data_IF_420183647149
#
_entry.id   IF_420183647149
#
_cell.length_a   1.000
_cell.length_b   1.000
_cell.length_c   1.000
_cell.angle_alpha   90.00
_cell.angle_beta   90.00
_cell.angle_gamma   90.00
#
_symmetry.space_group_name_H-M   'P 1'
#
loop_
_entity.id
_entity.type
_entity.pdbx_description
1 polymer ?
#
# COMPACT_ATOMS: atom_id res chain seq x y z
N UNK A 1 4.30 3.48 10.00
CA UNK A 1 3.87 3.41 8.99
C UNK A 1 2.73 2.80 8.51
N UNK A 2 3.09 1.98 8.39
CA UNK A 2 1.78 0.18 7.47
C UNK A 2 0.55 -0.11 7.81
N UNK A 3 0.19 1.08 8.90
CA UNK A 3 -0.91 0.78 9.99
C UNK A 3 -2.29 0.83 9.41
N UNK A 4 -2.50 1.59 8.33
CA UNK A 4 -3.95 1.42 7.93
C UNK A 4 -3.90 0.68 6.78
N UNK A 5 -3.13 0.38 5.76
CA UNK A 5 -3.29 -1.55 5.47
C UNK A 5 -3.16 -2.41 6.36
N UNK A 6 -2.79 -2.55 7.43
CA UNK A 6 -2.77 -3.12 8.45
C UNK A 6 -4.53 -3.61 8.68
N UNK A 7 -4.86 -2.64 8.81
CA UNK A 7 -6.47 -2.34 9.34
C UNK A 7 -7.51 -2.71 8.34
N UNK A 8 -7.07 -2.32 6.75
CA UNK A 8 -7.91 -2.69 6.14
C UNK A 8 -7.70 -4.16 5.66
N UNK A 9 -6.86 -4.93 6.23
CA UNK A 9 -6.63 -6.26 5.53
C UNK A 9 -7.39 -7.21 6.82
N UNK A 10 -7.56 -6.66 8.20
CA UNK A 10 -8.08 -7.36 8.94
C UNK A 10 -9.44 -7.25 8.72
N UNK A 11 -10.04 -5.57 8.52
CA UNK A 11 -11.38 -5.64 8.43
C UNK A 11 -11.81 -6.63 7.07
N UNK A 12 -10.98 -6.77 5.92
CA UNK A 12 -11.06 -7.84 5.12
C UNK A 12 -11.34 -9.33 5.48
N UNK A 13 -11.20 -9.24 6.76
CA UNK A 13 -11.48 -10.97 7.22
C UNK A 13 -9.82 -11.89 7.54
N UNK A 14 -8.71 -10.99 6.92
CA UNK A 14 -7.44 -11.69 7.08
C UNK A 14 -6.52 -12.10 8.18
N UNK A 15 -6.35 -12.82 8.34
CA UNK A 15 -5.19 -13.07 9.40
C UNK A 15 -3.79 -12.42 9.05
N UNK A 16 -3.89 -11.06 9.48
CA UNK A 16 -2.45 -10.86 9.63
C UNK A 16 -1.80 -11.09 10.67
N UNK A 17 -0.06 -11.08 10.59
CA UNK A 17 0.72 -10.77 11.87
C UNK A 17 1.52 -9.49 10.97
N UNK A 18 1.86 -8.19 11.44
CA UNK A 18 2.20 -6.93 11.34
C UNK A 18 3.21 -6.89 11.91
N UNK A 19 4.55 -6.64 11.03
CA UNK A 19 5.92 -6.50 11.82
C UNK A 19 5.62 -4.73 10.97
N UNK A 20 6.10 -3.90 12.21
CA UNK A 20 5.82 -2.66 11.93
C UNK A 20 7.69 -2.39 13.37
N UNK A 21 7.95 -1.01 12.88
CA UNK A 21 9.21 -0.06 13.38
C UNK A 21 8.43 0.14 15.04
N UNK A 22 9.24 -0.06 15.81
CA UNK A 22 9.04 0.53 17.44
C UNK A 22 9.21 1.70 17.78
N UNK A 23 10.08 2.89 17.15
CA UNK A 23 9.79 4.09 17.27
C UNK A 23 8.65 4.68 16.66
N UNK A 24 8.13 5.46 17.64
CA UNK A 24 7.62 6.62 17.30
C UNK A 24 7.27 7.58 16.60
N UNK A 25 6.62 7.39 15.72
CA UNK A 25 6.31 8.91 14.39
C UNK A 25 5.37 9.45 14.84
N UNK A 26 4.98 10.79 14.83
CA UNK A 26 4.11 11.56 15.18
C UNK A 26 3.99 12.32 14.12
N UNK A 27 2.98 12.42 13.50
CA UNK A 27 2.00 13.58 12.38
C UNK A 27 1.44 14.56 12.76
N UNK A 28 2.14 15.53 12.99
CA UNK A 28 1.67 17.14 13.71
C UNK A 28 1.03 17.78 12.65
N UNK A 29 -0.23 18.41 12.71
CA UNK A 29 -0.79 18.98 11.48
C UNK A 29 -1.79 20.50 12.12
N UNK A 30 -1.09 21.64 11.70
CA UNK A 30 -1.67 22.84 12.07
C UNK A 30 -2.80 23.15 11.45
N UNK A 31 -3.74 23.46 11.79
CA UNK A 31 -5.49 23.56 11.45
C UNK A 31 -5.58 25.17 11.56
N UNK A 32 -6.20 25.53 11.16
CA UNK A 32 -6.61 27.07 11.26
C UNK A 32 -8.11 26.65 11.64
N UNK A 33 -8.84 26.91 12.59
CA UNK A 33 -10.29 26.43 12.60
C UNK A 33 -11.10 27.19 12.50
N UNK A 34 -10.61 28.42 11.87
CA UNK A 34 -11.58 29.56 11.01
C UNK A 34 -12.05 29.66 9.69
N UNK A 35 -10.72 28.77 9.30
CA UNK A 35 -10.73 28.40 7.32
C UNK A 35 -10.88 27.33 7.37
N UNK A 36 -10.94 26.08 8.27
CA UNK A 36 -10.63 24.66 8.23
C UNK A 36 -9.23 24.09 6.85
N UNK A 37 -8.59 25.42 7.14
CA UNK A 37 -7.12 24.82 6.34
C UNK A 37 -5.90 24.24 7.10
N UNK A 38 -5.31 23.42 6.37
CA UNK A 38 -3.87 22.98 6.74
C UNK A 38 -2.96 23.59 6.04
N UNK A 39 -2.26 24.61 7.76
CA UNK A 39 -1.14 25.63 7.27
C UNK A 39 0.00 25.05 7.58
N UNK A 40 0.37 23.75 8.27
CA UNK A 40 1.34 23.52 8.52
C UNK A 40 1.05 22.10 8.86
N UNK A 41 2.17 21.08 7.78
CA UNK A 41 2.89 19.79 8.69
C UNK A 41 4.45 19.25 8.94
N UNK A 42 4.13 18.75 9.95
CA UNK A 42 5.56 18.36 10.48
C UNK A 42 5.39 16.77 10.84
N UNK A 43 6.52 16.15 10.46
CA UNK A 43 6.50 14.53 11.39
C UNK A 43 7.45 14.82 11.99
N UNK A 44 7.44 14.46 13.17
CA UNK A 44 8.64 13.78 14.53
C UNK A 44 8.74 12.31 14.70
N UNK A 45 10.06 11.48 15.19
CA UNK A 45 10.62 11.04 15.21
C UNK A 45 11.22 9.93 14.07
N UNK A 46 10.81 10.41 12.77
CA UNK A 46 11.56 10.02 11.50
C UNK A 46 12.75 10.08 11.31
N UNK A 47 13.51 10.59 12.48
CA UNK A 47 14.96 10.07 12.23
C UNK A 47 15.38 8.79 13.28
N UNK A 48 16.49 8.36 12.49
CA UNK A 48 16.82 6.82 13.46
C UNK A 48 16.25 5.57 13.39
N UNK A 49 15.32 5.48 11.95
CA UNK A 49 14.57 3.90 12.27
C UNK A 49 15.23 2.83 12.18
N UNK A 50 15.05 2.24 13.26
CA UNK A 50 15.66 0.57 13.09
C UNK A 50 15.11 -0.31 11.67
N UNK A 51 16.08 -0.76 11.27
CA UNK A 51 15.67 -1.82 10.31
C UNK A 51 14.99 -3.07 10.92
N UNK A 52 14.27 -3.34 10.34
CA UNK A 52 13.77 -4.68 10.65
C UNK A 52 14.36 -6.05 10.51
N UNK A 53 14.10 -6.50 12.24
CA UNK A 53 14.88 -7.63 12.38
C UNK A 53 14.44 -8.77 11.94
N UNK A 54 15.13 -8.85 10.84
CA UNK A 54 14.42 -10.58 10.03
C UNK A 54 14.97 -12.20 10.40
N UNK A 55 15.76 -11.96 11.17
CA UNK A 55 16.10 -13.23 12.33
C UNK A 55 14.73 -13.83 12.76
N UNK A 56 13.45 -13.36 13.45
CA UNK A 56 12.56 -14.11 13.90
C UNK A 56 10.79 -13.39 13.06
N UNK A 57 11.74 -13.69 11.58
CA UNK A 57 10.52 -13.76 10.35
C UNK A 57 9.42 -14.59 10.67
N UNK A 58 7.99 -14.86 10.71
CA UNK A 58 7.00 -16.26 10.25
C UNK A 58 7.82 -16.87 9.19
N UNK A 59 7.84 -18.49 9.26
CA UNK A 59 8.15 -19.42 8.64
C UNK A 59 7.01 -20.28 7.60
N UNK A 60 5.92 -19.81 8.18
CA UNK A 60 4.33 -19.85 7.06
C UNK A 60 3.80 -18.71 7.18
N UNK A 61 3.06 -18.08 5.72
CA UNK A 61 1.96 -17.30 5.52
C UNK A 61 1.15 -17.78 3.53
N UNK A 62 0.75 -17.37 3.48
CA UNK A 62 0.38 -17.07 2.60
C UNK A 62 0.43 -16.23 1.26
N UNK A 63 0.96 -14.78 1.62
CA UNK A 63 0.95 -13.77 1.58
C UNK A 63 1.58 -12.28 2.03
N UNK A 64 2.70 -12.33 1.22
CA UNK A 64 4.04 -10.86 2.29
C UNK A 64 3.10 -9.90 1.75
N UNK A 65 3.03 -8.68 2.39
CA UNK A 65 3.40 -6.90 2.00
C UNK A 65 3.85 -6.32 2.63
N UNK A 66 4.43 -5.68 1.85
CA UNK A 66 5.46 -4.76 2.14
C UNK A 66 5.57 -3.14 2.02
N UNK A 67 5.04 -2.47 3.02
CA UNK A 67 5.11 -1.45 2.89
C UNK A 67 5.92 -0.42 3.54
N UNK A 68 6.66 0.16 2.68
CA UNK A 68 7.88 0.99 2.66
C UNK A 68 7.37 2.58 2.38
N UNK A 69 7.67 3.05 2.67
CA UNK A 69 7.94 5.04 3.65
C UNK A 69 9.35 5.51 2.97
N UNK A 70 10.11 4.43 2.70
CA UNK A 70 11.75 4.54 2.75
C UNK A 70 12.02 5.83 3.68
N UNK A 71 12.17 5.50 5.22
CA UNK A 71 12.13 5.83 6.27
C UNK A 71 13.62 5.41 6.98
N UNK A 72 14.03 3.81 6.52
CA UNK A 72 15.42 2.76 6.83
C UNK A 72 14.32 2.19 7.51
N UNK A 73 13.09 1.32 8.14
CA UNK A 73 12.73 0.05 8.43
C UNK A 73 13.22 -1.13 7.33
N UNK A 74 13.03 -0.39 5.86
CA UNK A 74 13.11 -1.24 4.85
C UNK A 74 14.31 -1.05 3.83
N UNK A 75 15.41 -1.46 4.97
CA UNK A 75 16.79 -0.86 3.91
C UNK A 75 16.61 -2.06 2.58
N UNK A 76 17.39 -1.76 1.68
CA UNK A 76 17.73 -2.48 0.14
C UNK A 76 18.23 -4.18 0.83
N UNK A 77 19.19 -4.29 1.68
CA UNK A 77 19.44 -5.49 2.35
C UNK A 77 18.21 -6.46 2.80
N UNK A 78 17.48 -5.57 3.70
CA UNK A 78 16.08 -6.07 4.59
C UNK A 78 15.14 -6.73 3.44
N UNK A 79 14.83 -5.39 2.49
CA UNK A 79 13.97 -6.16 0.88
C UNK A 79 14.74 -7.25 -0.14
N UNK A 80 15.92 -7.82 -0.15
CA UNK A 80 16.41 -8.21 -0.97
C UNK A 80 16.39 -9.90 0.06
N UNK A 81 16.55 -10.08 1.24
CA UNK A 81 16.54 -10.57 2.21
C UNK A 81 14.80 -11.63 1.80
N UNK A 82 13.76 -10.53 2.46
CA UNK A 82 12.46 -10.78 2.44
C UNK A 82 12.29 -11.72 0.86
N UNK A 83 12.39 -11.31 -0.11
CA UNK A 83 12.15 -11.76 -1.16
C UNK A 83 12.75 -12.99 -1.90
N UNK A 84 14.04 -13.06 -0.82
CA UNK A 84 14.79 -14.75 -0.95
C UNK A 84 13.83 -15.86 -0.16
N UNK A 85 13.72 -15.43 1.08
CA UNK A 85 12.96 -16.04 1.97
C UNK A 85 11.88 -16.17 1.51
N UNK A 86 10.85 -15.69 0.99
CA UNK A 86 9.68 -15.77 0.36
C UNK A 86 9.69 -16.22 -1.25
N UNK A 87 10.40 -16.11 -1.91
CA UNK A 87 10.70 -16.25 -2.86
C UNK A 87 9.31 -16.96 -3.94
N UNK A 88 8.63 -18.22 -3.05
CA UNK A 88 7.47 -18.76 -3.47
C UNK A 88 6.16 -18.31 -3.49
N UNK A 89 6.44 -17.38 -2.49
CA UNK A 89 5.29 -16.74 -2.35
C UNK A 89 4.74 -15.51 -3.21
N UNK A 90 3.56 -15.00 -3.48
CA UNK A 90 2.97 -13.67 -3.32
C UNK A 90 3.75 -12.35 -2.80
N UNK A 91 4.59 -11.55 -2.98
CA UNK A 91 5.07 -10.74 -2.67
C UNK A 91 4.42 -8.99 -2.93
N UNK A 92 3.41 -8.59 -2.24
CA UNK A 92 2.96 -7.31 -2.77
C UNK A 92 4.17 -5.76 -1.90
N UNK A 93 3.99 -4.64 -2.75
CA UNK A 93 5.10 -3.87 -2.33
C UNK A 93 4.48 -2.88 -3.04
N UNK A 94 4.06 -1.48 -1.73
CA UNK A 94 3.82 -0.50 -1.84
C UNK A 94 5.08 0.39 -1.36
N UNK A 95 5.97 1.23 -2.14
CA UNK A 95 7.25 1.68 -1.82
C UNK A 95 7.64 2.91 -2.56
N UNK A 96 8.28 4.03 -1.82
CA UNK A 96 8.34 5.39 -1.83
C UNK A 96 9.88 5.47 -2.47
N UNK A 97 10.93 4.03 -2.34
CA UNK A 97 12.16 3.86 -3.12
C UNK A 97 12.15 4.17 -4.49
N UNK A 98 13.28 4.96 -5.32
CA UNK A 98 13.33 5.16 -6.59
C UNK A 98 13.91 4.37 -7.46
N UNK A 99 14.90 3.77 -6.99
CA UNK A 99 15.27 2.48 -7.50
C UNK A 99 15.23 0.67 -6.60
N UNK A 100 14.10 0.12 -7.36
CA UNK A 100 13.54 -0.85 -6.65
C UNK A 100 14.83 -2.48 -7.44
N UNK A 101 15.71 -1.72 -7.67
CA UNK A 101 16.44 -3.31 -7.58
C UNK A 101 16.72 -4.20 -6.66
N UNK A 102 16.43 -4.13 -5.45
CA UNK A 102 16.22 -4.77 -3.86
C UNK A 102 14.95 -5.60 -4.22
N UNK A 103 13.89 -5.52 -5.21
CA UNK A 103 12.56 -6.54 -5.28
C UNK A 103 12.92 -7.34 -6.27
N UNK A 104 12.78 -8.61 -5.98
CA UNK A 104 12.60 -9.56 -7.04
C UNK A 104 11.29 -10.20 -7.16
N UNK A 105 10.55 -11.10 -8.19
CA UNK A 105 9.34 -11.59 -8.36
C UNK A 105 7.97 -11.21 -7.44
N UNK A 106 8.32 -9.63 -6.99
CA UNK A 106 7.26 -9.25 -6.84
C UNK A 106 6.57 -8.10 -7.59
N UNK A 107 4.64 -8.02 -6.96
CA UNK A 107 4.03 -6.94 -7.60
C UNK A 107 4.35 -5.95 -6.47
N UNK A 108 4.84 -4.70 -7.52
CA UNK A 108 4.59 -3.55 -7.25
C UNK A 108 3.85 -2.10 -7.23
N UNK A 109 3.01 -1.81 -6.22
CA UNK A 109 2.24 -0.80 -6.04
C UNK A 109 2.79 0.40 -6.10
N UNK A 110 2.76 1.70 -7.00
CA UNK A 110 2.99 3.40 -6.95
C UNK A 110 2.22 3.96 -7.65
N UNK A 111 1.80 5.50 -7.57
CA UNK A 111 1.10 6.10 -8.51
C UNK A 111 1.83 6.86 -9.29
N UNK A 112 1.09 7.74 -10.48
CA UNK A 112 2.22 8.41 -11.60
C UNK A 112 3.24 8.82 -10.98
N UNK A 113 3.48 9.81 -10.13
CA UNK A 113 4.65 10.48 -9.76
C UNK A 113 5.60 9.91 -9.37
N UNK A 114 5.54 8.56 -8.75
CA UNK A 114 6.53 7.67 -8.33
C UNK A 114 7.06 6.93 -9.52
N UNK A 115 6.20 6.56 -10.47
CA UNK A 115 6.58 6.17 -11.90
C UNK A 115 7.82 7.00 -12.37
N UNK A 116 6.95 8.19 -12.65
CA UNK A 116 7.51 9.42 -13.41
C UNK A 116 9.07 9.83 -12.55
N UNK A 117 9.38 9.41 -11.36
CA UNK A 117 10.40 9.10 -11.09
C UNK A 117 11.39 8.18 -10.71
N UNK A 118 11.23 6.98 -11.14
CA UNK A 118 11.61 5.73 -10.96
C UNK A 118 12.58 5.69 -11.69
N UNK A 119 13.92 5.00 -10.86
CA UNK A 119 15.37 5.20 -11.51
C UNK A 119 15.79 3.67 -11.81
N UNK A 120 14.74 2.93 -11.55
CA UNK A 120 15.46 1.29 -12.03
C UNK A 120 14.28 1.04 -11.60
N UNK A 121 13.63 -0.39 -12.16
CA UNK A 121 12.70 -1.69 -12.09
C UNK A 121 13.87 -3.04 -12.41
N UNK A 122 13.35 -3.65 -11.36
CA UNK A 122 14.08 -5.04 -11.78
C UNK A 122 12.80 -6.14 -13.07
N UNK A 123 13.14 -6.36 -13.76
CA UNK A 123 12.45 -7.00 -15.12
C UNK A 123 11.78 -8.26 -14.76
N UNK A 124 11.82 -8.59 -13.25
CA UNK A 124 10.94 -9.99 -12.62
C UNK A 124 10.29 -9.25 -12.09
N UNK A 125 9.44 -7.73 -11.49
CA UNK A 125 8.60 -7.68 -11.00
C UNK A 125 7.89 -6.63 -11.90
N UNK A 126 6.01 -7.08 -10.98
CA UNK A 126 4.93 -6.92 -12.08
C UNK A 126 4.89 -5.29 -11.55
N UNK A 127 4.48 -4.26 -12.34
CA UNK A 127 4.19 -2.89 -11.95
C UNK A 127 2.86 -2.44 -11.72
N UNK A 128 2.50 -1.71 -11.18
CA UNK A 128 0.76 -1.13 -11.26
C UNK A 128 0.56 -0.08 -10.52
N UNK A 129 0.58 1.01 -11.21
CA UNK A 129 0.36 2.34 -11.56
C UNK A 129 -1.03 3.11 -11.11
N UNK A 130 -0.88 3.11 -9.63
CA UNK A 130 -2.06 3.87 -9.50
C UNK A 130 -2.29 5.56 -10.53
N UNK A 131 -3.37 6.07 -10.79
CA UNK A 131 -3.73 7.03 -12.10
C UNK A 131 -4.71 7.91 -10.76
N UNK A 132 -4.99 7.47 -9.52
CA UNK A 132 -6.20 8.77 -9.01
C UNK A 132 -7.56 8.46 -9.86
N UNK A 133 -8.13 8.83 -10.09
CA UNK A 133 -9.30 8.89 -10.64
C UNK A 133 -9.23 8.01 -12.19
N UNK A 134 -8.48 8.33 -12.63
CA UNK A 134 -8.11 7.57 -14.08
C UNK A 134 -7.95 5.95 -13.66
N UNK A 135 -8.13 5.45 -12.61
CA UNK A 135 -7.73 3.88 -12.11
C UNK A 135 -6.03 3.58 -12.01
N UNK A 136 -5.73 2.46 -12.58
CA UNK A 136 -5.05 1.59 -12.19
C UNK A 136 -4.40 1.64 -13.86
N UNK A 137 -2.96 1.37 -14.40
CA UNK A 137 -2.43 1.12 -15.49
C UNK A 137 -1.68 -0.35 -14.78
N UNK A 138 -1.67 -1.79 -15.27
CA UNK A 138 -1.12 -2.80 -15.49
C UNK A 138 -0.83 -3.41 -16.85
N UNK A 139 0.45 -3.78 -17.46
CA UNK A 139 0.86 -4.19 -18.41
C UNK A 139 -0.08 -3.39 -19.48
N UNK A 140 0.52 -2.60 -19.82
CA UNK A 140 -0.42 -1.45 -20.34
C UNK A 140 -1.34 -1.60 -20.55
N UNK A 141 -2.46 -2.02 -19.90
CA UNK A 141 -4.13 -2.03 -19.96
C UNK A 141 -4.00 -0.93 -18.82
N UNK A 142 -5.03 -0.15 -19.22
CA UNK A 142 -6.17 0.83 -18.36
C UNK A 142 -7.18 -0.30 -17.77
N UNK A 143 -6.95 0.33 -16.54
CA UNK A 143 -8.07 -0.66 -15.34
C UNK A 143 -8.64 0.97 -14.84
N UNK A 144 -10.43 1.17 -15.56
CA UNK A 144 -10.55 2.35 -15.11
C UNK A 144 -11.28 1.82 -13.67
N UNK A 145 -11.38 3.19 -12.89
CA UNK A 145 -12.07 3.30 -11.97
C UNK A 145 -13.74 4.02 -11.80
N UNK A 146 -14.23 3.57 -11.04
CA UNK A 146 -15.81 4.56 -11.06
C UNK A 146 -15.60 6.16 -10.63
N UNK A 147 -16.16 6.91 -11.77
CA UNK A 147 -15.81 8.05 -10.91
C UNK A 147 -16.87 8.55 -10.21
N UNK A 148 -16.20 8.60 -9.08
CA UNK A 148 -17.15 9.83 -7.51
C UNK A 148 -16.62 11.02 -7.03
N UNK A 149 -17.69 11.90 -6.60
CA UNK A 149 -17.58 12.93 -5.91
C UNK A 149 -16.25 12.43 -4.83
N UNK A 150 -15.14 13.18 -5.25
CA UNK A 150 -13.83 13.03 -4.13
C UNK A 150 -13.96 14.03 -2.69
N UNK A 151 -13.78 13.34 -1.95
CA UNK A 151 -13.79 14.11 -0.69
C UNK A 151 -12.98 14.31 -0.39
N UNK A 152 -11.86 12.94 0.08
CA UNK A 152 -10.41 13.18 0.80
C UNK A 152 -10.16 12.15 -0.12
N UNK A 153 -8.62 12.33 -0.52
CA UNK A 153 -7.79 11.04 -1.60
C UNK A 153 -6.69 10.39 -0.03
N UNK A 154 -6.46 10.78 1.37
CA UNK A 154 -5.87 10.47 2.26
C UNK A 154 -5.86 9.09 2.37
N UNK A 155 -5.60 8.08 2.28
CA UNK A 155 -5.16 6.50 2.90
C UNK A 155 -6.00 5.85 1.46
N UNK A 156 -5.90 5.73 0.08
CA UNK A 156 -6.92 5.48 -0.61
C UNK A 156 -5.62 4.53 -1.52
N UNK A 157 -4.86 4.41 -1.33
CA UNK A 157 -3.30 3.76 -1.76
C UNK A 157 -3.25 2.79 -1.17
N UNK A 158 -3.43 3.04 0.25
CA UNK A 158 -3.34 1.90 1.31
C UNK A 158 -4.48 0.83 1.40
N UNK A 159 -5.87 1.16 1.25
CA UNK A 159 -7.06 1.00 0.84
C UNK A 159 -7.10 -0.10 -0.35
N UNK A 160 -6.85 0.59 -1.62
CA UNK A 160 -6.20 -0.10 -2.90
C UNK A 160 -5.36 -1.62 -2.67
N UNK A 161 -4.07 -1.12 -2.10
CA UNK A 161 -2.79 -2.54 -1.68
C UNK A 161 -3.70 -3.34 -0.90
N UNK A 162 -4.43 -3.30 -0.03
CA UNK A 162 -5.13 -4.07 0.74
C UNK A 162 -5.96 -4.73 0.22
N UNK A 163 -7.14 -4.20 -0.78
CA UNK A 163 -7.98 -4.77 -1.56
C UNK A 163 -7.59 -5.33 -2.57
N UNK A 164 -6.30 -4.87 -3.17
CA UNK A 164 -5.52 -5.92 -4.17
C UNK A 164 -4.86 -6.93 -3.47
N UNK A 165 -4.58 -7.39 -2.40
CA UNK A 165 -3.91 -8.32 -1.90
C UNK A 165 -5.45 -9.25 -1.35
N UNK A 166 -6.31 -9.12 -0.79
CA UNK A 166 -7.59 -9.62 -0.36
C UNK A 166 -8.03 -10.15 -1.46
N UNK A 167 -7.94 -9.25 -2.92
CA UNK A 167 -9.13 -10.18 -4.10
C UNK A 167 -8.00 -11.26 -4.27
N UNK A 168 -6.52 -11.00 -4.55
CA UNK A 168 -5.95 -11.93 -5.03
C UNK A 168 -5.35 -13.01 -4.20
N UNK A 169 -5.83 -13.11 -3.32
CA UNK A 169 -5.72 -13.87 -1.75
C UNK A 169 -6.97 -14.63 -2.73
N UNK A 170 -8.26 -14.49 -3.08
CA UNK A 170 -9.03 -15.73 -3.57
C UNK A 170 -9.18 -15.90 -4.64
N UNK A 171 -8.74 -15.20 -5.37
CA UNK A 171 -9.00 -15.57 -7.05
C UNK A 171 -7.12 -15.82 -7.74
N UNK A 172 -6.81 -15.59 -7.09
CA UNK A 172 -5.20 -15.73 -7.67
C UNK A 172 -4.87 -15.04 -9.03
N UNK A 173 -5.53 -14.03 -9.24
CA UNK A 173 -5.79 -13.03 -10.48
C UNK A 173 -5.43 -11.52 -10.56
N UNK A 174 -4.29 -11.25 -10.55
CA UNK A 174 -3.97 -9.88 -10.55
C UNK A 174 -4.67 -8.95 -11.29
N UNK A 175 -5.46 -9.35 -12.27
CA UNK A 175 -6.65 -8.82 -13.24
C UNK A 175 -7.79 -8.66 -12.18
N UNK A 176 -8.06 -9.12 -11.74
CA UNK A 176 -9.53 -9.57 -10.88
C UNK A 176 -9.00 -8.56 -9.47
N UNK A 177 -7.91 -8.75 -9.06
CA UNK A 177 -7.75 -8.09 -8.09
C UNK A 177 -7.81 -6.53 -8.18
N UNK A 178 -6.71 -6.21 -9.21
CA UNK A 178 -7.01 -4.45 -9.36
C UNK A 178 -8.33 -4.38 -10.04
N UNK A 179 -9.25 -4.53 -10.60
CA UNK A 179 -10.60 -3.83 -10.23
C UNK A 179 -10.95 -4.07 -8.87
N UNK A 180 -11.02 -5.12 -8.30
CA UNK A 180 -11.50 -5.13 -6.75
C UNK A 180 -10.92 -3.67 -5.93
N UNK A 181 -9.70 -3.69 -5.75
CA UNK A 181 -8.83 -2.64 -5.65
C UNK A 181 -9.56 -1.02 -6.10
N UNK A 182 -9.69 -1.12 -7.28
CA UNK A 182 -10.39 0.47 -8.00
C UNK A 182 -11.65 0.73 -7.06
N UNK A 183 -11.93 -0.34 -7.07
CA UNK A 183 -13.71 -0.26 -6.39
C UNK A 183 -13.12 -0.07 -5.19
N UNK A 184 -12.83 -0.46 -4.34
CA UNK A 184 -12.49 0.15 -2.83
C UNK A 184 -12.13 1.30 -2.82
N UNK A 185 -10.94 1.91 -3.39
CA UNK A 185 -10.55 2.79 -3.83
C UNK A 185 -11.34 3.73 -3.73
N UNK A 186 -12.12 3.58 -4.54
CA UNK A 186 -13.08 4.84 -5.12
C UNK A 186 -14.19 4.88 -4.27
N UNK A 187 -14.34 4.12 -3.71
CA UNK A 187 -15.26 3.96 -2.35
C UNK A 187 -14.79 4.97 -1.28
N UNK A 188 -13.50 4.43 -0.28
CA UNK A 188 -12.48 5.05 0.52
C UNK A 188 -12.45 6.79 0.04
N UNK A 189 -12.26 7.46 -1.33
CA UNK A 189 -12.05 8.51 -1.50
C UNK A 189 -13.34 9.32 -1.04
N UNK A 190 -14.37 8.87 -0.96
CA UNK A 190 -15.81 9.58 -0.64
C UNK A 190 -15.81 9.73 1.01
N UNK A 191 -14.75 9.13 1.56
CA UNK A 191 -14.95 9.18 3.03
C UNK A 191 -13.62 10.44 3.56
N UNK A 192 -13.88 10.64 4.71
CA UNK A 192 -12.52 11.96 5.27
C UNK A 192 -11.36 11.31 5.96
N UNK A 193 -10.30 11.53 5.62
CA UNK A 193 -9.14 10.68 6.63
C UNK A 193 -8.68 9.26 5.81
N UNK A 194 -7.83 8.70 6.57
CA UNK A 194 -7.15 7.71 6.12
C UNK A 194 -8.27 6.28 6.42
N UNK A 195 -9.33 6.26 5.91
CA UNK A 195 -10.42 6.00 5.86
C UNK A 195 -9.74 4.39 5.97
N UNK A 196 -10.58 3.39 6.96
CA UNK A 196 -10.43 2.08 6.93
C UNK A 196 -11.71 1.33 6.46
N UNK A 197 -12.26 0.30 5.76
CA UNK A 197 -13.17 -0.22 5.17
C UNK A 197 -14.14 -1.15 5.94
N UNK A 198 -15.35 -1.08 6.40
CA UNK A 198 -16.37 -1.39 7.49
C UNK A 198 -16.60 -2.67 6.63
N UNK A 199 -17.31 -3.60 7.68
CA UNK A 199 -17.69 -5.15 7.13
C UNK A 199 -18.92 -4.69 6.22
N UNK A 200 -19.96 -2.99 6.77
CA UNK A 200 -20.95 -2.69 5.41
C UNK A 200 -20.17 -2.42 4.46
N UNK A 201 -19.54 -1.86 4.13
CA UNK A 201 -18.77 -1.50 2.71
C UNK A 201 -18.82 -2.59 2.26
N UNK A 202 -17.70 -3.36 2.79
CA UNK A 202 -17.08 -4.38 1.96
C UNK A 202 -18.24 -5.44 1.44
N UNK A 203 -18.89 -6.08 2.17
CA UNK A 203 -20.77 -6.29 1.84
C UNK A 203 -21.01 -5.89 0.56
N UNK A 204 -21.51 -4.10 0.41
CA UNK A 204 -22.18 -3.46 -0.62
C UNK A 204 -21.21 -3.54 -1.67
N UNK A 205 -19.81 -3.86 -1.57
CA UNK A 205 -18.90 -3.51 -2.91
C UNK A 205 -18.62 -5.07 -3.33
N UNK A 206 -18.16 -5.80 -2.48
CA UNK A 206 -19.18 -7.35 -3.28
C UNK A 206 -19.80 -8.23 -4.19
N UNK A 207 -20.80 -7.26 -3.44
CA UNK A 207 -22.22 -7.40 -4.75
C UNK A 207 -21.82 -6.47 -6.03
#
# INVERSE_FOLDING_TARGET
MSSNVYANLKNLGMSVTHLKNKEKIEKHRLIDLTYRQQLIRYDVGEDNISPLDITNLPTKCDIVVISDYNKGFITSSVAKNICNLYKNIPIFVDTKKKDLSCFSNCFIKINNIEHERLDYISPSCELIVTHGGKGAIYKDQIYKTKQVEVYDVCGAGDVFLAALVYSYSKYKSIRTAIHTANKFASHSVTKLGSYVLTKKDIKILEQ
#
